data_IF_402277876172
#
_entry.id   IF_402277876172
#
_cell.length_a   1.000
_cell.length_b   1.000
_cell.length_c   1.000
_cell.angle_alpha   90.00
_cell.angle_beta   90.00
_cell.angle_gamma   90.00
#
_symmetry.space_group_name_H-M   'P 1'
#
loop_
_entity.id
_entity.type
_entity.pdbx_description
1 polymer ?
#
# COMPACT_ATOMS: atom_id res chain seq x y z
N UNK A 1 -12.37 -8.01 -8.38
CA UNK A 1 -12.45 -7.38 -7.98
C UNK A 1 -11.78 -6.54 -9.34
N UNK A 2 -11.56 -4.98 -8.70
CA UNK A 2 -11.45 -4.10 -10.20
C UNK A 2 -10.15 -2.96 -9.62
N UNK A 3 -9.58 -2.13 -10.53
CA UNK A 3 -8.44 -1.80 -10.55
C UNK A 3 -9.20 -0.49 -9.43
N UNK A 4 -8.31 -0.32 -8.37
CA UNK A 4 -8.67 0.71 -7.70
C UNK A 4 -9.31 0.43 -5.79
N UNK A 5 -9.62 -0.97 -5.74
CA UNK A 5 -9.86 -1.66 -4.81
C UNK A 5 -9.12 -1.71 -3.61
N UNK A 6 -9.33 -1.56 -2.67
CA UNK A 6 -8.58 -1.36 -1.47
C UNK A 6 -8.85 -2.77 -0.81
N UNK A 7 -8.28 -3.81 -0.82
CA UNK A 7 -8.24 -4.96 -0.56
C UNK A 7 -7.69 -5.62 1.14
N UNK A 8 -7.89 -6.41 1.45
CA UNK A 8 -7.50 -7.47 2.87
C UNK A 8 -7.47 -8.46 2.26
N UNK A 9 -5.96 -8.98 2.74
CA UNK A 9 -5.73 -10.39 2.18
C UNK A 9 -4.68 -10.32 3.24
N UNK A 10 -4.57 -11.99 3.18
CA UNK A 10 -2.99 -12.64 4.01
C UNK A 10 -1.83 -12.59 3.33
N UNK A 11 -1.06 -12.03 4.22
CA UNK A 11 -0.08 -12.03 3.34
C UNK A 11 1.20 -13.18 2.63
N UNK A 12 1.53 -12.85 1.84
CA UNK A 12 1.67 -14.36 1.21
C UNK A 12 2.83 -15.11 1.35
N UNK A 13 4.17 -14.57 2.34
CA UNK A 13 5.15 -14.60 2.80
C UNK A 13 4.75 -15.25 4.20
N UNK A 14 3.98 -15.17 4.77
CA UNK A 14 3.52 -15.21 5.78
C UNK A 14 2.02 -14.96 6.42
N UNK A 15 1.03 -16.19 5.84
CA UNK A 15 -0.36 -15.89 5.90
C UNK A 15 -1.21 -15.33 7.21
N UNK A 16 -0.59 -16.02 8.22
CA UNK A 16 -0.93 -15.64 9.98
C UNK A 16 -0.90 -13.65 9.96
N UNK A 17 -0.52 -13.14 8.79
CA UNK A 17 -0.55 -11.67 9.02
C UNK A 17 -1.40 -11.20 7.90
N UNK A 18 -2.17 -10.08 8.23
CA UNK A 18 -2.87 -9.74 7.10
C UNK A 18 -2.62 -8.28 7.01
N UNK A 19 -2.38 -8.03 5.58
CA UNK A 19 -2.23 -6.63 4.78
C UNK A 19 -3.57 -5.96 4.45
N UNK A 20 -2.92 -4.69 3.88
CA UNK A 20 -4.10 -4.02 3.86
C UNK A 20 -3.41 -2.98 2.52
N UNK A 21 -3.74 -3.27 1.30
CA UNK A 21 -3.69 -2.53 -0.25
C UNK A 21 -4.08 -2.22 -1.26
N UNK A 22 -3.95 -1.35 -2.10
CA UNK A 22 -4.84 -1.07 -3.27
C UNK A 22 -4.22 -1.58 -4.14
N UNK A 23 -5.52 -2.52 -5.27
CA UNK A 23 -5.10 -3.27 -6.59
C UNK A 23 -5.09 -2.08 -7.82
N UNK A 24 -3.93 -2.63 -8.27
CA UNK A 24 -3.53 -1.73 -9.26
C UNK A 24 -3.01 -2.25 -10.90
N UNK A 25 -2.70 -3.65 -10.75
CA UNK A 25 -3.22 -4.38 -12.12
C UNK A 25 -3.59 -5.59 -11.65
N UNK A 26 -4.59 -6.00 -12.87
CA UNK A 26 -5.42 -7.18 -12.99
C UNK A 26 -4.68 -8.52 -13.29
N UNK A 27 -5.37 -9.69 -13.02
CA UNK A 27 -4.98 -10.89 -14.15
C UNK A 27 -4.67 -10.80 -15.31
N UNK A 28 -3.37 -10.94 -15.70
CA UNK A 28 -3.36 -10.81 -17.10
C UNK A 28 -2.70 -9.80 -17.82
N UNK A 29 -2.59 -8.88 -17.22
CA UNK A 29 -2.21 -7.40 -17.56
C UNK A 29 -0.34 -7.18 -17.24
N UNK A 30 0.21 -6.12 -17.42
CA UNK A 30 1.68 -6.15 -17.50
C UNK A 30 1.74 -4.33 -16.40
N UNK A 31 2.41 -4.83 -15.36
CA UNK A 31 2.79 -3.75 -14.86
C UNK A 31 4.03 -3.39 -14.41
N UNK A 32 4.54 -2.15 -14.80
CA UNK A 32 5.87 -1.53 -14.66
C UNK A 32 5.95 -0.26 -13.98
N UNK A 33 7.23 -0.12 -13.24
CA UNK A 33 7.42 1.49 -12.78
C UNK A 33 8.70 1.92 -13.02
N UNK A 34 8.35 3.43 -13.60
CA UNK A 34 9.32 3.98 -14.15
C UNK A 34 9.53 5.54 -13.20
N UNK A 35 10.40 5.88 -13.00
CA UNK A 35 10.72 7.35 -12.17
C UNK A 35 9.49 7.36 -11.13
N UNK A 36 9.10 6.22 -10.06
CA UNK A 36 7.85 6.71 -9.17
C UNK A 36 6.46 6.43 -9.92
N UNK A 37 6.09 6.59 -11.54
CA UNK A 37 5.03 6.71 -12.21
C UNK A 37 4.68 4.68 -12.32
N UNK A 38 3.25 4.68 -12.74
CA UNK A 38 2.90 2.97 -12.42
C UNK A 38 2.08 3.33 -14.05
N UNK A 39 2.83 1.91 -15.05
CA UNK A 39 2.46 2.09 -16.27
C UNK A 39 1.40 0.52 -15.88
N UNK A 40 0.40 0.36 -16.88
CA UNK A 40 -0.31 -0.82 -16.87
C UNK A 40 -0.50 -0.51 -18.12
N UNK A 41 0.04 -1.96 -18.83
CA UNK A 41 0.06 -2.58 -20.09
C UNK A 41 0.12 -1.13 -20.71
N UNK A 42 1.40 -0.56 -20.73
CA UNK A 42 2.03 0.25 -21.08
C UNK A 42 1.81 1.88 -21.13
N UNK A 43 0.13 1.50 -20.54
CA UNK A 43 -0.24 3.88 -20.03
C UNK A 43 -0.02 3.74 -19.25
N UNK A 44 -0.06 5.05 -18.70
CA UNK A 44 0.40 5.58 -17.78
C UNK A 44 -1.02 5.67 -16.72
N UNK A 45 -0.43 4.95 -15.22
CA UNK A 45 -2.09 5.24 -14.28
C UNK A 45 -2.20 6.53 -13.56
N UNK A 46 -3.58 6.82 -13.91
CA UNK A 46 -3.56 8.26 -13.14
C UNK A 46 -4.40 7.52 -11.51
N UNK A 47 -3.36 8.16 -10.33
CA UNK A 47 -3.40 7.61 -9.17
C UNK A 47 -3.56 8.96 -8.37
N UNK A 48 -4.90 9.33 -7.84
CA UNK A 48 -5.17 10.78 -7.48
C UNK A 48 -4.84 10.31 -5.80
N UNK A 49 -4.77 8.77 -5.25
CA UNK A 49 -4.36 8.50 -4.10
C UNK A 49 -3.14 8.53 -3.69
N UNK A 50 -2.51 8.24 -4.71
CA UNK A 50 -0.76 7.79 -4.45
C UNK A 50 -0.12 8.91 -3.45
N UNK A 51 0.89 8.87 -2.92
CA UNK A 51 1.35 9.49 -1.72
C UNK A 51 2.95 9.40 -1.72
N UNK A 52 3.67 10.37 -2.30
CA UNK A 52 5.04 10.13 -2.05
C UNK A 52 5.68 10.74 -1.12
N UNK A 53 6.30 10.62 -0.01
CA UNK A 53 7.16 10.68 1.22
C UNK A 53 8.52 11.96 0.86
N UNK A 54 9.16 11.34 -0.46
CA UNK A 54 10.39 11.39 -1.02
C UNK A 54 10.64 11.90 -2.38
N UNK A 55 10.81 13.33 -2.36
CA UNK A 55 11.10 14.12 -3.48
C UNK A 55 11.96 13.05 -4.63
N UNK A 56 13.13 12.94 -3.84
CA UNK A 56 13.82 11.96 -5.07
C UNK A 56 14.04 10.34 -5.50
N UNK A 57 14.32 10.29 -6.46
CA UNK A 57 13.98 9.10 -7.14
C UNK A 57 15.15 8.09 -7.30
N UNK A 58 15.17 6.83 -7.20
CA UNK A 58 16.25 6.50 -7.78
C UNK A 58 16.79 5.79 -8.49
N UNK A 59 17.83 5.77 -9.53
CA UNK A 59 17.67 5.11 -10.69
C UNK A 59 17.72 3.92 -11.01
N UNK A 60 17.45 3.11 -11.97
CA UNK A 60 17.82 1.84 -12.44
C UNK A 60 18.63 0.99 -12.68
N UNK A 61 19.64 0.81 -11.52
CA UNK A 61 21.47 0.67 -11.21
C UNK A 61 21.07 -0.88 -10.25
N UNK A 62 21.73 -1.45 -10.76
CA UNK A 62 21.76 -3.04 -10.11
C UNK A 62 22.64 -3.03 -8.60
N UNK A 63 23.48 -1.65 -8.33
CA UNK A 63 24.63 -1.27 -7.32
C UNK A 63 23.44 -0.63 -5.71
N UNK A 64 22.17 -0.06 -6.46
CA UNK A 64 21.36 0.10 -5.89
C UNK A 64 20.74 -0.92 -5.41
N UNK A 65 20.41 -1.09 -3.50
CA UNK A 65 19.39 -2.39 -2.94
C UNK A 65 17.97 -2.51 -3.15
N UNK A 66 17.24 -3.49 -3.72
CA UNK A 66 16.49 -3.43 -4.14
C UNK A 66 15.29 -2.93 -3.65
N UNK A 67 14.95 -3.13 -2.20
CA UNK A 67 14.19 -2.09 -1.17
C UNK A 67 14.35 -0.26 -1.87
N UNK A 68 15.44 0.24 -2.38
CA UNK A 68 15.12 1.33 -2.97
C UNK A 68 15.04 1.23 -4.18
N UNK A 69 15.68 0.66 -5.26
CA UNK A 69 15.32 0.43 -6.41
C UNK A 69 14.12 0.21 -6.92
N UNK A 70 13.93 -0.84 -6.43
CA UNK A 70 12.32 -1.48 -7.04
C UNK A 70 11.37 -0.38 -6.56
N UNK A 71 11.44 0.25 -5.56
CA UNK A 71 10.40 1.15 -5.17
C UNK A 71 9.92 1.75 -6.57
N UNK A 72 10.90 2.39 -7.25
CA UNK A 72 11.20 3.88 -8.42
C UNK A 72 11.42 3.39 -9.37
N UNK A 73 11.42 1.77 -9.86
CA UNK A 73 12.10 1.32 -11.17
C UNK A 73 11.65 0.44 -11.15
N UNK A 74 10.73 -0.51 -11.19
CA UNK A 74 10.11 -2.01 -11.21
C UNK A 74 10.09 -2.52 -13.04
N UNK A 75 11.14 -3.38 -13.42
CA UNK A 75 10.85 -3.80 -14.65
C UNK A 75 9.20 -4.34 -14.93
N UNK A 76 9.26 -4.33 -16.30
CA UNK A 76 8.04 -5.13 -16.65
C UNK A 76 7.37 -6.15 -16.43
N UNK A 77 6.21 -6.77 -15.26
CA UNK A 77 6.14 -7.95 -14.90
C UNK A 77 4.54 -8.45 -15.27
N UNK A 78 4.42 -9.34 -15.80
CA UNK A 78 3.00 -9.58 -16.05
C UNK A 78 2.11 -9.93 -15.04
N UNK A 79 0.84 -10.28 -14.08
CA UNK A 79 0.36 -10.35 -13.52
C UNK A 79 -0.26 -11.85 -13.72
N UNK A 80 0.46 -12.71 -12.96
CA UNK A 80 -0.16 -14.27 -13.35
C UNK A 80 -1.79 -13.97 -13.40
N UNK A 81 -2.64 -15.08 -14.12
CA UNK A 81 -4.02 -15.20 -14.02
C UNK A 81 -4.38 -15.80 -12.51
N UNK A 82 -5.34 -15.28 -11.93
CA UNK A 82 -6.24 -15.68 -10.49
C UNK A 82 -5.04 -14.76 -9.62
N UNK A 83 -4.39 -13.34 -10.24
CA UNK A 83 -3.57 -13.15 -9.14
C UNK A 83 -3.66 -11.82 -8.99
N UNK A 84 -3.57 -10.83 -8.47
CA UNK A 84 -3.98 -8.93 -8.15
C UNK A 84 -2.26 -8.57 -7.75
N UNK A 85 -2.04 -7.14 -8.49
CA UNK A 85 -0.85 -6.85 -8.33
C UNK A 85 -1.28 -5.90 -7.29
N UNK A 86 -0.90 -5.78 -6.27
CA UNK A 86 -1.09 -4.24 -4.97
C UNK A 86 -0.04 -3.34 -4.81
N UNK A 87 -0.60 -2.10 -4.65
CA UNK A 87 0.88 -1.41 -3.98
C UNK A 87 -0.15 -0.55 -2.63
N UNK A 88 1.11 -0.11 -1.55
CA UNK A 88 -0.03 1.13 -0.55
C UNK A 88 -0.09 2.09 -1.44
N UNK A 89 -0.43 3.20 -0.79
CA UNK A 89 -1.08 5.08 -1.18
C UNK A 89 0.33 5.41 -0.90
N UNK A 90 1.11 4.75 0.26
CA UNK A 90 1.85 5.75 0.48
C UNK A 90 3.04 4.52 0.43
N UNK A 91 3.58 5.12 -1.29
CA UNK A 91 4.72 4.65 -2.10
C UNK A 91 6.01 4.53 -1.65
N UNK A 92 6.43 5.55 -1.11
CA UNK A 92 8.04 5.36 -0.52
C UNK A 92 8.19 4.48 0.96
N UNK A 93 6.95 3.84 1.55
CA UNK A 93 6.79 3.29 2.94
C UNK A 93 6.14 2.61 2.76
N UNK A 94 5.53 1.32 1.70
CA UNK A 94 4.96 0.29 1.87
C UNK A 94 5.84 -1.08 1.14
N UNK A 95 5.98 -1.75 2.12
CA UNK A 95 5.90 -3.29 1.50
C UNK A 95 4.50 -4.23 0.90
N UNK A 96 4.91 -4.06 -0.27
CA UNK A 96 4.26 -4.74 -1.29
C UNK A 96 4.32 -5.24 -2.32
N UNK A 97 3.44 -5.69 -3.43
CA UNK A 97 3.78 -6.41 -4.87
C UNK A 97 5.22 -6.28 -5.46
N UNK A 98 5.71 -4.84 -5.42
CA UNK A 98 7.03 -4.63 -5.75
C UNK A 98 7.60 -5.47 -5.41
N UNK A 99 8.45 -5.89 -4.36
CA UNK A 99 9.24 -6.65 -3.22
C UNK A 99 8.97 -8.72 -3.24
N UNK A 100 7.44 -8.53 -3.42
CA UNK A 100 7.29 -10.03 -2.80
C UNK A 100 5.90 -10.52 -4.08
N UNK A 101 5.77 -10.05 -4.90
CA UNK A 101 5.12 -10.36 -5.67
C UNK A 101 3.57 -10.30 -6.20
N UNK A 102 2.78 -10.74 -7.34
CA UNK A 102 1.59 -10.54 -6.80
C UNK A 102 0.40 -11.51 -6.00
N UNK A 103 -0.86 -11.04 -5.36
CA UNK A 103 -1.27 -11.50 -4.51
C UNK A 103 -2.42 -12.67 -5.07
N UNK A 104 -2.26 -14.24 -5.06
CA UNK A 104 -3.21 -15.05 -5.23
C UNK A 104 -4.69 -14.48 -4.69
N UNK A 105 -5.59 -14.63 -5.78
CA UNK A 105 -7.13 -14.38 -5.20
C UNK A 105 -7.59 -15.29 -3.85
N UNK A 106 -6.67 -16.82 -3.92
CA UNK A 106 -7.06 -17.36 -2.82
C UNK A 106 -7.10 -16.59 -1.49
N UNK A 107 -5.87 -15.90 -1.23
CA UNK A 107 -5.75 -14.89 -0.15
C UNK A 107 -5.96 -13.93 0.19
N UNK A 108 -7.51 -13.51 -0.55
CA UNK A 108 -7.85 -12.27 -0.70
C UNK A 108 -9.39 -12.41 0.46
N UNK A 109 -9.25 -12.02 1.18
CA UNK A 109 -10.27 -12.07 2.66
C UNK A 109 -11.35 -10.92 2.31
N UNK A 110 -10.82 -9.54 1.28
CA UNK A 110 -12.34 -8.95 1.17
C UNK A 110 -11.87 -7.08 0.62
N UNK A 111 -12.78 -7.06 0.67
CA UNK A 111 -12.89 -5.29 0.28
C UNK A 111 -13.17 -4.28 1.18
N UNK A 112 -12.39 -3.70 1.15
CA UNK A 112 -12.76 -2.15 1.95
C UNK A 112 -13.19 -1.53 1.92
N UNK A 113 -14.73 -0.95 2.27
CA UNK A 113 -15.87 -0.39 1.90
C UNK A 113 -15.51 0.91 2.22
N UNK A 114 -15.44 1.31 3.49
CA UNK A 114 -15.25 2.44 4.29
C UNK A 114 -14.62 2.21 5.61
N UNK A 115 -14.15 3.61 5.63
CA UNK A 115 -13.18 4.29 6.98
C UNK A 115 -13.97 4.41 8.16
N UNK A 116 -13.95 3.28 8.85
CA UNK A 116 -14.80 2.80 9.97
C UNK A 116 -14.27 3.71 11.46
N UNK A 117 -12.41 4.29 11.13
CA UNK A 117 -12.32 5.28 12.13
C UNK A 117 -11.21 5.52 11.95
N UNK A 118 -10.53 6.94 11.72
CA UNK A 118 -9.40 7.33 11.74
C UNK A 118 -8.95 8.53 12.80
N UNK A 119 -7.61 8.02 13.24
CA UNK A 119 -6.35 8.23 14.24
C UNK A 119 -5.46 9.62 13.80
N UNK A 120 -5.06 10.80 14.12
CA UNK A 120 -4.13 11.17 13.92
C UNK A 120 -2.85 10.12 15.00
N UNK A 121 -1.65 9.69 14.52
CA UNK A 121 -1.10 9.09 15.27
C UNK A 121 -0.20 10.41 15.99
N UNK A 122 0.43 9.83 17.01
CA UNK A 122 1.10 10.46 18.34
C UNK A 122 2.29 10.48 17.81
N UNK A 123 2.81 11.67 17.32
CA UNK A 123 4.04 12.10 16.80
C UNK A 123 5.30 10.72 17.76
N UNK A 124 6.02 10.60 16.90
CA UNK A 124 7.44 9.57 17.24
C UNK A 124 8.19 10.15 18.23
N UNK A 125 8.57 11.12 18.35
CA UNK A 125 9.27 12.28 18.86
C UNK A 125 9.68 11.80 20.34
N UNK A 126 9.15 10.57 20.77
CA UNK A 126 9.48 9.50 21.85
C UNK A 126 9.65 8.52 21.70
N UNK A 127 10.09 6.90 22.02
CA UNK A 127 10.00 6.13 22.25
C UNK A 127 9.12 5.61 22.95
N UNK A 128 8.04 4.90 22.91
CA UNK A 128 7.32 4.19 24.03
C UNK A 128 7.65 3.66 25.26
N UNK A 129 7.89 4.49 26.48
CA UNK A 129 8.32 4.07 27.57
C UNK A 129 6.93 2.74 27.89
N UNK A 130 8.07 2.00 28.21
CA UNK A 130 7.40 0.22 29.08
C UNK A 130 6.04 0.49 29.71
N UNK A 131 5.16 0.41 29.72
CA UNK A 131 4.27 0.91 30.67
C UNK A 131 2.85 2.10 29.42
N UNK A 132 3.36 2.18 28.33
CA UNK A 132 1.72 3.57 27.75
C UNK A 132 0.53 3.00 28.37
N UNK A 133 0.13 3.69 29.45
CA UNK A 133 -1.64 3.95 29.65
C UNK A 133 -2.34 3.82 28.25
N UNK A 134 -3.57 2.42 28.62
CA UNK A 134 -4.26 3.49 27.36
C UNK A 134 -4.72 4.23 26.91
N UNK A 135 -4.54 4.95 26.23
CA UNK A 135 -4.94 6.50 25.00
C UNK A 135 -6.41 6.55 26.65
N UNK A 136 -6.49 7.28 26.96
CA UNK A 136 -7.41 7.90 28.05
C UNK A 136 -9.19 8.17 26.66
N UNK A 137 -10.30 7.70 26.61
CA UNK A 137 -11.26 7.81 25.81
C UNK A 137 -11.36 9.70 25.33
N UNK A 138 -10.99 9.97 26.31
CA UNK A 138 -11.29 11.81 25.94
C UNK A 138 -9.74 11.89 25.01
N UNK A 139 -8.87 11.53 24.87
CA UNK A 139 -7.41 11.74 24.02
C UNK A 139 -7.79 11.22 22.72
N UNK A 140 -8.30 9.40 23.20
CA UNK A 140 -8.64 9.31 21.75
C UNK A 140 -9.55 10.19 20.41
N UNK A 141 -10.73 10.44 21.59
CA UNK A 141 -12.13 11.63 20.95
C UNK A 141 -11.24 12.79 20.30
N UNK A 142 -10.35 13.53 21.05
CA UNK A 142 -9.82 14.87 20.44
C UNK A 142 -8.59 14.34 19.20
N UNK A 143 -8.27 13.43 19.03
CA UNK A 143 -7.38 12.50 18.19
C UNK A 143 -8.30 11.83 16.90
N UNK A 144 -9.51 11.82 16.90
CA UNK A 144 -10.50 11.11 16.58
C UNK A 144 -10.30 11.83 14.75
N UNK A 145 -10.10 11.99 13.97
CA UNK A 145 -10.25 12.45 12.51
C UNK A 145 -11.66 12.66 12.00
N UNK A 146 -12.63 13.15 12.23
CA UNK A 146 -13.67 12.33 11.81
C UNK A 146 -14.45 13.15 10.58
N UNK A 147 -13.22 14.09 9.88
CA UNK A 147 -13.43 14.48 8.74
C UNK A 147 -13.16 13.27 7.73
N UNK A 148 -12.21 12.46 8.55
CA UNK A 148 -12.66 10.81 7.57
C UNK A 148 -12.98 9.46 8.40
N UNK A 149 -13.87 9.47 9.01
CA UNK A 149 -14.50 8.68 9.94
C UNK A 149 -16.20 8.36 8.66
N UNK A 150 -16.15 7.23 8.75
CA UNK A 150 -17.22 6.79 8.01
C UNK A 150 -17.30 7.17 6.73
N UNK A 151 -16.32 7.51 5.77
CA UNK A 151 -16.03 8.01 4.56
C UNK A 151 -15.99 6.66 3.68
N UNK A 152 -16.10 6.46 2.39
CA UNK A 152 -16.23 5.26 1.90
C UNK A 152 -14.71 5.45 1.40
N UNK A 153 -14.23 3.94 0.81
CA UNK A 153 -12.94 4.12 0.52
C UNK A 153 -13.04 4.33 -0.67
N UNK A 154 -12.02 5.32 -1.84
CA UNK A 154 -12.16 5.33 -2.93
C UNK A 154 -10.95 5.59 -3.69
#
# INVERSE_FOLDING_TARGET
LRRGDVVVFRFPEDPRRDFIKRVVALPGETVAIRDKRVFVDGAPLSESYAFHADDATWPDDPAIPDDHRLRDQLPERRVPEGSYFVLGDNRDDSNDSRFWGPVPDALIEGRALFVYWSVTPRSSAAPPARGVPLASPIDLLRRTRWDRTLLPVR
#
